data_IF_966400864850
#
_entry.id   IF_966400864850
#
_cell.length_a   1.000
_cell.length_b   1.000
_cell.length_c   1.000
_cell.angle_alpha   90.00
_cell.angle_beta   90.00
_cell.angle_gamma   90.00
#
_symmetry.space_group_name_H-M   'P 1'
#
loop_
_entity.id
_entity.type
_entity.pdbx_description
1 polymer ?
#
# COMPACT_ATOMS: atom_id res chain seq x y z
N UNK A 1 -18.10 4.17 11.45
CA UNK A 1 -17.36 3.12 11.43
C UNK A 1 -16.59 3.37 9.91
N UNK A 2 -15.41 3.85 9.42
CA UNK A 2 -14.95 3.89 8.58
C UNK A 2 -14.71 2.55 7.79
N UNK A 3 -14.85 2.04 6.74
CA UNK A 3 -14.99 0.84 5.42
C UNK A 3 -14.40 1.75 4.61
N UNK A 4 -12.94 0.51 3.99
CA UNK A 4 -12.07 0.18 2.79
C UNK A 4 -13.17 -0.37 2.17
N UNK A 5 -13.58 0.20 0.98
CA UNK A 5 -14.29 -0.62 0.08
C UNK A 5 -13.52 -1.32 -0.71
N UNK A 6 -13.61 -2.65 -1.53
CA UNK A 6 -12.84 -3.44 -2.23
C UNK A 6 -12.72 -2.54 -3.71
N UNK A 7 -13.49 -1.57 -4.16
CA UNK A 7 -13.53 -0.62 -5.07
C UNK A 7 -11.99 -0.01 -4.44
N UNK A 8 -11.76 0.70 -3.32
CA UNK A 8 -10.95 1.53 -3.22
C UNK A 8 -9.40 0.34 -2.91
N UNK A 9 -9.31 -0.60 -2.79
CA UNK A 9 -8.08 -1.56 -2.80
C UNK A 9 -8.08 -2.02 -4.43
N UNK A 10 -9.16 -2.18 -5.52
CA UNK A 10 -8.70 -2.31 -6.94
C UNK A 10 -8.30 -0.64 -7.28
N UNK A 11 -8.36 0.23 -7.11
CA UNK A 11 -7.94 1.88 -7.63
C UNK A 11 -6.77 1.88 -7.11
N UNK A 12 -6.04 1.86 -5.77
CA UNK A 12 -4.64 1.65 -5.58
C UNK A 12 -3.86 1.07 -6.08
N UNK A 13 -3.99 -0.35 -6.31
CA UNK A 13 -3.44 -1.36 -6.85
C UNK A 13 -3.22 -1.28 -8.26
N UNK A 14 -4.41 -0.57 -9.38
CA UNK A 14 -4.22 0.28 -10.25
C UNK A 14 -3.05 1.38 -10.70
N UNK A 15 -3.09 2.19 -9.73
CA UNK A 15 -2.54 3.45 -9.61
C UNK A 15 -0.96 2.61 -8.77
N UNK A 16 -0.74 1.43 -8.18
CA UNK A 16 1.08 1.19 -8.57
C UNK A 16 1.18 0.76 -9.57
N UNK A 17 0.50 -0.26 -9.95
CA UNK A 17 0.77 -1.34 -11.68
C UNK A 17 1.20 0.01 -12.68
N UNK A 18 0.51 1.24 -12.57
CA UNK A 18 0.50 2.52 -13.80
C UNK A 18 1.84 2.87 -12.97
N UNK A 19 2.38 3.35 -11.92
CA UNK A 19 3.60 3.52 -11.83
C UNK A 19 4.86 2.50 -11.50
N UNK A 20 4.27 1.38 -12.10
CA UNK A 20 5.25 0.15 -12.13
C UNK A 20 6.38 0.54 -13.45
N UNK A 21 7.65 -0.09 -13.39
CA UNK A 21 8.23 0.44 -14.54
C UNK A 21 7.93 -1.07 -15.40
N UNK A 22 7.88 -0.74 -17.04
CA UNK A 22 7.47 -1.65 -17.60
C UNK A 22 8.70 -2.95 -17.74
N UNK A 23 9.66 -2.71 -16.72
CA UNK A 23 10.36 -3.59 -16.76
C UNK A 23 10.49 -5.00 -15.76
N UNK A 24 9.76 -4.39 -14.79
CA UNK A 24 9.44 -5.23 -13.78
C UNK A 24 7.85 -4.78 -13.07
N UNK A 25 6.54 -5.08 -14.07
CA UNK A 25 5.29 -5.18 -13.44
C UNK A 25 5.00 -5.97 -12.09
N UNK A 26 5.94 -6.93 -12.23
CA UNK A 26 5.81 -7.43 -10.82
C UNK A 26 6.27 -6.65 -9.52
N UNK A 27 7.33 -6.37 -9.15
CA UNK A 27 7.98 -4.97 -8.24
C UNK A 27 6.95 -4.37 -8.05
N UNK A 28 5.52 -4.23 -8.48
CA UNK A 28 4.43 -3.00 -7.67
C UNK A 28 4.15 -3.42 -6.19
N UNK A 29 3.80 -2.16 -5.42
CA UNK A 29 2.99 -2.74 -4.27
C UNK A 29 1.69 -3.23 -3.91
N UNK A 30 1.33 -4.10 -4.03
CA UNK A 30 -0.07 -4.99 -3.82
C UNK A 30 -0.28 -4.77 -2.60
N UNK A 31 -1.92 -3.95 -2.58
CA UNK A 31 -3.10 -3.68 -1.66
C UNK A 31 -3.58 -5.12 -0.91
N UNK A 32 -3.57 -6.22 -0.07
CA UNK A 32 -4.93 -6.65 0.84
C UNK A 32 -5.34 -6.56 1.43
N UNK A 33 -6.84 -6.69 1.29
CA UNK A 33 -8.08 -6.52 2.17
C UNK A 33 -8.16 -7.84 2.91
N UNK A 34 -7.90 -7.83 4.40
CA UNK A 34 -8.74 -8.27 5.17
C UNK A 34 -9.54 -8.42 6.29
N UNK A 35 -10.76 -8.97 6.31
CA UNK A 35 -12.02 -8.69 6.70
C UNK A 35 -11.84 -9.96 8.16
N UNK A 36 -11.91 -9.91 9.33
CA UNK A 36 -12.34 -10.68 10.09
C UNK A 36 -12.84 -9.85 11.28
N UNK A 37 -13.56 -10.48 11.55
CA UNK A 37 -14.71 -10.39 12.85
C UNK A 37 -14.95 -9.28 13.11
N UNK A 38 -15.58 -8.49 11.68
CA UNK A 38 -15.63 -7.04 12.00
C UNK A 38 -15.16 -6.04 12.20
N UNK A 39 -13.54 -6.34 12.30
CA UNK A 39 -12.78 -5.36 11.54
C UNK A 39 -11.68 -5.44 11.04
N UNK A 40 -11.55 -4.34 9.85
CA UNK A 40 -10.98 -4.66 8.45
C UNK A 40 -9.70 -3.78 8.61
N UNK A 41 -8.54 -4.20 7.88
CA UNK A 41 -7.55 -4.10 7.91
C UNK A 41 -7.06 -4.55 6.66
N UNK A 42 -5.92 -3.85 5.47
CA UNK A 42 -5.46 -3.77 4.67
C UNK A 42 -3.61 -4.36 4.87
N UNK A 43 -3.32 -5.35 4.10
CA UNK A 43 -1.72 -5.53 3.89
C UNK A 43 -1.01 -4.85 2.98
N UNK A 44 0.46 -4.52 2.73
CA UNK A 44 0.79 -3.98 1.56
C UNK A 44 1.53 -5.24 1.26
N UNK A 45 1.62 -5.83 0.44
CA UNK A 45 2.80 -7.19 -0.29
C UNK A 45 3.76 -5.84 -1.00
N UNK A 46 5.19 -6.53 -1.18
CA UNK A 46 6.14 -5.71 -2.20
C UNK A 46 7.24 -7.37 -2.49
N UNK A 47 6.80 -7.35 -3.62
CA UNK A 47 7.65 -8.83 -4.20
C UNK A 47 8.88 -8.14 -4.49
N UNK A 48 9.93 -9.01 -4.14
CA UNK A 48 11.27 -8.45 -4.08
C UNK A 48 11.78 -9.28 -5.65
N UNK A 49 11.47 -10.15 -6.18
CA UNK A 49 12.00 -11.12 -7.22
C UNK A 49 11.63 -10.19 -8.86
N UNK A 50 13.68 -9.82 -9.14
CA UNK A 50 13.67 -9.19 -10.62
C UNK A 50 13.68 -7.56 -10.12
N UNK A 51 14.14 -7.27 -9.02
CA UNK A 51 14.55 -5.57 -8.74
C UNK A 51 14.70 -4.61 -9.48
N UNK A 52 14.02 -4.12 -9.98
CA UNK A 52 14.32 -2.70 -10.49
C UNK A 52 15.09 -2.10 -9.71
N UNK A 53 16.50 -1.68 -10.04
CA UNK A 53 17.71 -1.08 -9.60
C UNK A 53 17.36 0.04 -9.20
N UNK A 54 16.56 1.01 -9.87
CA UNK A 54 16.31 2.31 -9.84
C UNK A 54 15.17 2.73 -8.85
N UNK A 55 14.21 1.89 -8.48
CA UNK A 55 13.66 2.15 -7.29
C UNK A 55 14.40 2.88 -5.80
N UNK A 56 13.84 3.42 -5.26
CA UNK A 56 13.94 4.28 -4.04
C UNK A 56 14.32 3.06 -2.76
N UNK A 57 14.98 2.88 -2.08
CA UNK A 57 15.51 1.36 -1.15
C UNK A 57 15.34 2.70 0.00
N UNK A 58 15.58 2.07 1.43
CA UNK A 58 15.67 2.82 2.55
C UNK A 58 17.12 2.80 2.77
N UNK A 59 18.00 3.15 3.88
CA UNK A 59 19.41 2.81 4.13
C UNK A 59 19.93 1.55 4.70
N UNK A 60 18.69 0.64 4.51
CA UNK A 60 18.83 -1.05 5.11
C UNK A 60 18.44 -1.69 3.69
N UNK A 61 18.52 -1.06 2.26
CA UNK A 61 18.15 -1.99 0.78
C UNK A 61 17.19 -2.52 1.05
N UNK A 62 16.07 -2.23 1.47
CA UNK A 62 14.38 -2.52 1.75
C UNK A 62 13.76 -1.59 0.85
N UNK A 63 12.36 -1.71 0.24
CA UNK A 63 12.13 -1.08 -0.21
C UNK A 63 11.32 -0.23 0.44
N UNK A 64 11.30 1.47 -0.08
CA UNK A 64 10.96 2.08 0.67
C UNK A 64 9.14 2.37 0.72
N UNK A 65 8.59 1.67 1.73
CA UNK A 65 7.53 1.70 2.41
C UNK A 65 6.98 3.13 2.44
N UNK A 66 7.67 4.29 2.63
CA UNK A 66 7.68 5.39 2.66
C UNK A 66 6.78 6.10 1.36
N UNK A 67 6.84 5.47 0.08
CA UNK A 67 6.64 5.94 -1.26
C UNK A 67 4.75 5.16 -1.33
N UNK A 68 4.78 3.70 -0.93
CA UNK A 68 3.17 3.13 -0.86
C UNK A 68 2.49 3.85 0.23
N UNK A 69 2.95 3.81 1.83
CA UNK A 69 2.31 4.72 2.80
C UNK A 69 1.86 6.29 2.06
N UNK A 70 2.84 6.75 1.84
CA UNK A 70 2.29 8.13 1.42
C UNK A 70 1.21 7.89 0.18
N UNK A 71 1.42 7.22 -0.97
CA UNK A 71 0.21 7.39 -1.58
C UNK A 71 -1.23 6.82 -1.35
N UNK A 72 -1.05 5.66 -0.17
CA UNK A 72 -2.56 5.29 0.49
C UNK A 72 -2.81 6.21 1.24
N UNK A 73 -2.00 7.13 1.87
CA UNK A 73 -2.45 8.26 2.57
C UNK A 73 -3.38 9.02 2.14
N UNK A 74 -2.64 9.60 0.75
CA UNK A 74 -3.15 10.55 0.00
C UNK A 74 -4.36 10.12 -0.86
N UNK A 75 -4.78 8.79 -1.01
CA UNK A 75 -5.55 8.66 -1.85
C UNK A 75 -6.75 8.90 -0.89
N UNK A 76 -6.66 8.64 0.35
CA UNK A 76 -7.88 8.78 1.40
C UNK A 76 -8.06 10.00 1.91
N UNK A 77 -6.89 10.43 2.15
CA UNK A 77 -7.29 11.78 2.40
C UNK A 77 -8.32 12.67 1.45
N UNK A 78 -7.45 12.68 0.54
CA UNK A 78 -8.67 13.08 -0.71
C UNK A 78 -10.37 12.58 -0.73
N UNK A 79 -10.14 11.62 0.21
CA UNK A 79 -11.49 11.32 0.50
C UNK A 79 -12.10 11.51 1.76
N UNK A 80 -11.62 12.25 2.29
CA UNK A 80 -11.54 12.99 3.80
C UNK A 80 -11.19 11.68 4.52
N UNK A 81 -11.03 10.80 4.61
CA UNK A 81 -10.76 9.73 5.47
C UNK A 81 -9.41 9.78 5.83
N UNK A 82 -8.65 9.40 7.42
CA UNK A 82 -7.59 9.38 7.55
C UNK A 82 -7.03 8.03 7.87
N UNK A 83 -5.86 7.86 7.77
CA UNK A 83 -5.41 6.31 7.53
C UNK A 83 -4.06 6.60 8.88
N UNK A 84 -4.23 4.86 9.70
CA UNK A 84 -3.15 4.60 10.03
C UNK A 84 -2.88 3.57 10.09
N UNK A 85 -1.32 3.50 10.00
CA UNK A 85 -0.03 2.27 9.95
C UNK A 85 0.02 1.78 11.64
N UNK A 86 0.35 0.36 11.29
CA UNK A 86 0.95 -0.51 12.18
C UNK A 86 2.27 0.11 12.41
N UNK A 87 2.60 0.88 14.28
CA UNK A 87 3.70 0.96 14.01
C UNK A 87 4.88 0.63 14.08
N UNK A 88 4.62 -1.03 14.19
CA UNK A 88 5.93 -2.31 14.18
C UNK A 88 6.31 -2.19 12.87
N UNK A 89 5.22 -2.76 11.88
CA UNK A 89 5.57 -3.20 10.82
C UNK A 89 5.61 -2.15 9.44
N UNK A 90 5.07 -1.19 9.52
CA UNK A 90 4.22 -0.40 8.41
C UNK A 90 3.89 -0.84 7.45
N UNK A 91 3.70 -2.53 7.61
CA UNK A 91 2.74 -2.78 6.46
C UNK A 91 1.39 -3.02 6.58
N UNK A 92 0.50 -2.92 7.32
CA UNK A 92 -0.48 -3.71 7.78
C UNK A 92 -1.24 -1.71 8.24
N UNK A 93 -2.16 -1.60 7.15
CA UNK A 93 -3.22 -0.45 7.75
C UNK A 93 -4.90 -0.54 8.00
N UNK A 94 -5.38 0.63 8.42
CA UNK A 94 -6.64 0.66 8.23
C UNK A 94 -7.47 2.16 8.56
N UNK A 95 -8.61 2.49 8.57
CA UNK A 95 -9.24 3.69 8.48
C UNK A 95 -9.27 3.79 9.83
N UNK A 96 -9.02 5.23 10.15
CA UNK A 96 -9.37 5.56 11.51
C UNK A 96 -10.86 5.96 11.39
N UNK A 97 -11.23 5.55 12.33
CA UNK A 97 -12.81 5.93 12.20
C UNK A 97 -13.33 6.94 13.43
#
# INVERSE_FOLDING_TARGET
MDVIKIGDVVELNHQFADDASEDNPNAAPQIHLHDACGKQTCSIEIKVEGLDPDRPRNAQGEYDLTYAQRRIRDYFEQRGKQVEFDPTTGKIFWLRG
#
